data_IF_859139557800
#
_entry.id   IF_859139557800
#
_cell.length_a   1.000
_cell.length_b   1.000
_cell.length_c   1.000
_cell.angle_alpha   90.00
_cell.angle_beta   90.00
_cell.angle_gamma   90.00
#
_symmetry.space_group_name_H-M   'P 1'
#
loop_
_entity.id
_entity.type
_entity.pdbx_description
1 polymer ?
#
# COMPACT_ATOMS: atom_id res chain seq x y z
N UNK A 1 -48.87 15.60 18.59
CA UNK A 1 -48.62 16.28 17.47
C UNK A 1 -47.30 14.98 17.23
N UNK A 2 -46.90 14.23 16.06
CA UNK A 2 -46.05 13.61 15.72
C UNK A 2 -44.95 13.93 15.27
N UNK A 3 -43.99 13.95 15.66
CA UNK A 3 -43.08 14.77 15.28
C UNK A 3 -42.59 13.81 13.76
N UNK A 4 -42.51 14.84 13.09
CA UNK A 4 -42.39 14.64 11.89
C UNK A 4 -40.97 13.76 11.16
N UNK A 5 -40.24 12.45 11.06
CA UNK A 5 -39.28 11.87 11.10
C UNK A 5 -38.77 12.80 9.75
N UNK A 6 -37.93 13.68 10.02
CA UNK A 6 -36.93 14.42 8.98
C UNK A 6 -36.29 13.36 8.48
N UNK A 7 -36.25 13.51 6.91
CA UNK A 7 -35.86 12.70 5.88
C UNK A 7 -34.83 12.87 5.98
N UNK A 8 -33.97 11.89 6.09
CA UNK A 8 -32.26 11.89 6.24
C UNK A 8 -32.19 11.72 4.62
N UNK A 9 -30.99 13.12 4.11
CA UNK A 9 -31.12 13.38 2.96
C UNK A 9 -30.01 12.10 2.77
N UNK A 10 -30.11 10.82 1.92
CA UNK A 10 -28.82 10.27 1.90
C UNK A 10 -27.92 10.32 0.70
N UNK A 11 -27.50 11.36 0.27
CA UNK A 11 -26.76 11.91 -0.60
C UNK A 11 -25.83 13.10 -0.14
N UNK A 12 -26.19 13.46 0.84
CA UNK A 12 -25.21 14.77 1.68
C UNK A 12 -24.02 14.66 2.34
N UNK A 13 -23.79 12.93 2.85
CA UNK A 13 -22.63 12.24 3.74
C UNK A 13 -21.40 12.39 2.95
N UNK A 14 -20.50 13.14 3.48
CA UNK A 14 -19.50 14.07 3.41
C UNK A 14 -18.10 12.75 3.71
N UNK A 15 -16.81 13.44 2.72
CA UNK A 15 -15.88 12.17 2.92
C UNK A 15 -15.07 12.10 4.62
N UNK A 16 -15.06 13.51 4.90
CA UNK A 16 -14.85 13.67 6.42
C UNK A 16 -15.71 12.76 7.44
N UNK A 17 -17.26 13.17 7.40
CA UNK A 17 -18.37 11.99 8.02
C UNK A 17 -18.06 10.84 8.02
N UNK A 18 -17.65 10.41 6.83
CA UNK A 18 -17.64 8.56 6.75
C UNK A 18 -16.03 8.61 7.62
N UNK A 19 -14.94 8.56 7.46
CA UNK A 19 -13.64 8.53 7.89
C UNK A 19 -14.56 8.65 9.75
N UNK A 20 -14.35 9.62 9.89
CA UNK A 20 -14.96 9.57 11.60
C UNK A 20 -15.85 8.72 12.03
N UNK A 21 -17.11 8.42 11.07
CA UNK A 21 -17.92 6.90 11.37
C UNK A 21 -16.99 5.95 11.59
N UNK A 22 -15.90 5.68 10.32
CA UNK A 22 -15.46 4.56 9.92
C UNK A 22 -13.67 4.36 11.31
N UNK A 23 -14.03 5.60 11.89
CA UNK A 23 -12.47 5.32 12.50
C UNK A 23 -13.02 5.19 14.40
N UNK A 24 -14.64 5.84 14.37
CA UNK A 24 -15.59 5.20 15.84
C UNK A 24 -15.57 3.59 16.09
N UNK A 25 -15.95 3.15 14.43
CA UNK A 25 -16.17 1.89 14.74
C UNK A 25 -14.98 0.84 14.04
N UNK A 26 -14.11 1.44 14.01
CA UNK A 26 -12.27 0.95 14.14
C UNK A 26 -11.90 0.84 15.70
N UNK A 27 -12.63 2.37 16.69
CA UNK A 27 -12.53 2.23 17.69
C UNK A 27 -13.01 1.23 19.01
N UNK A 28 -13.92 0.50 18.55
CA UNK A 28 -14.96 -0.50 19.14
C UNK A 28 -16.55 -0.22 18.94
N UNK A 29 -16.94 1.22 18.36
CA UNK A 29 -18.60 1.58 18.47
C UNK A 29 -18.95 0.84 17.51
N UNK A 30 -20.29 0.28 17.94
CA UNK A 30 -21.46 -0.53 17.09
C UNK A 30 -21.57 0.13 15.81
N UNK A 31 -21.40 -0.81 14.61
CA UNK A 31 -21.61 -0.74 13.00
C UNK A 31 -23.00 -0.67 12.61
N UNK A 32 -23.81 -0.76 14.08
CA UNK A 32 -25.27 -0.80 13.77
C UNK A 32 -25.76 0.62 14.65
N UNK A 33 -24.86 1.34 14.98
CA UNK A 33 -25.13 2.42 16.15
C UNK A 33 -25.16 3.91 15.74
N UNK A 34 -23.59 3.91 15.39
CA UNK A 34 -22.35 5.14 14.77
C UNK A 34 -23.47 5.03 12.89
N UNK A 35 -23.84 4.66 12.38
CA UNK A 35 -24.59 4.92 11.35
C UNK A 35 -25.87 5.88 11.33
N UNK A 36 -26.50 5.27 12.50
CA UNK A 36 -27.82 6.00 13.12
C UNK A 36 -27.51 7.50 13.65
N UNK A 37 -26.54 7.45 14.56
CA UNK A 37 -26.26 8.41 15.25
C UNK A 37 -25.73 9.74 14.33
N UNK A 38 -24.82 9.16 12.92
CA UNK A 38 -24.24 10.34 12.34
C UNK A 38 -25.30 10.37 10.46
N UNK A 39 -26.59 9.70 11.27
CA UNK A 39 -27.25 10.24 9.75
C UNK A 39 -26.72 9.52 8.80
N UNK A 40 -25.78 8.39 8.60
CA UNK A 40 -24.82 7.86 7.69
C UNK A 40 -26.05 6.34 7.43
N UNK A 41 -25.69 6.52 5.79
CA UNK A 41 -26.05 5.22 5.30
C UNK A 41 -25.63 3.85 5.89
N UNK A 42 -26.53 2.96 6.38
CA UNK A 42 -25.48 1.65 7.13
C UNK A 42 -24.71 1.14 5.73
N UNK A 43 -25.42 0.78 4.40
CA UNK A 43 -24.55 0.44 3.14
C UNK A 43 -23.38 1.29 2.87
N UNK A 44 -23.62 2.61 2.62
CA UNK A 44 -22.68 3.53 2.48
C UNK A 44 -21.08 3.42 3.50
N UNK A 45 -21.67 3.49 4.79
CA UNK A 45 -20.25 3.07 5.89
C UNK A 45 -19.65 1.40 5.65
N UNK A 46 -20.72 0.76 5.12
CA UNK A 46 -19.84 -0.86 5.13
C UNK A 46 -19.27 -0.54 3.67
N UNK A 47 -19.30 -0.16 2.60
CA UNK A 47 -18.98 -0.14 1.58
C UNK A 47 -17.70 1.25 1.68
N UNK A 48 -17.38 1.71 2.63
CA UNK A 48 -16.46 2.74 2.66
C UNK A 48 -15.31 2.04 3.72
N UNK A 49 -16.08 0.69 4.30
CA UNK A 49 -14.83 0.55 4.98
C UNK A 49 -14.59 -0.55 4.66
N UNK A 50 -15.25 -1.24 3.87
CA UNK A 50 -14.52 -3.03 2.89
C UNK A 50 -13.76 -2.34 1.61
N UNK A 51 -13.64 -0.83 1.48
CA UNK A 51 -13.04 -0.27 0.57
C UNK A 51 -11.24 0.24 1.05
N UNK A 52 -11.63 0.72 2.42
CA UNK A 52 -10.59 1.29 3.24
C UNK A 52 -9.60 0.25 3.61
N UNK A 53 -10.68 -0.95 4.17
CA UNK A 53 -9.57 -2.25 4.39
C UNK A 53 -8.83 -2.83 2.88
N UNK A 54 -9.43 -3.17 2.14
CA UNK A 54 -9.01 -3.37 0.87
C UNK A 54 -7.75 -2.41 0.39
N UNK A 55 -7.66 -1.22 0.67
CA UNK A 55 -6.33 -0.27 0.20
C UNK A 55 -5.37 -0.40 1.01
N UNK A 56 -5.52 -1.00 2.44
CA UNK A 56 -4.50 -1.48 3.51
C UNK A 56 -3.80 -2.39 3.57
N UNK A 57 -4.46 -3.84 2.89
CA UNK A 57 -3.99 -4.61 2.43
C UNK A 57 -3.14 -4.64 0.99
N UNK A 58 -3.46 -4.09 0.25
CA UNK A 58 -2.43 -3.79 -0.60
C UNK A 58 -1.16 -3.07 -0.65
N UNK A 59 -1.40 -2.14 0.53
CA UNK A 59 -0.21 -1.31 0.43
C UNK A 59 0.22 -2.07 1.62
N UNK A 60 0.26 -2.88 2.23
CA UNK A 60 1.32 -3.66 3.13
C UNK A 60 1.68 -4.46 2.48
N UNK A 61 0.77 -5.65 1.55
CA UNK A 61 1.45 -6.20 0.37
C UNK A 61 2.64 -6.00 -0.36
N UNK A 62 2.27 -4.65 -1.12
CA UNK A 62 3.34 -3.90 -2.03
C UNK A 62 4.60 -3.69 -0.65
N UNK A 63 4.99 -3.42 0.46
CA UNK A 63 5.44 -2.98 1.49
C UNK A 63 6.18 -3.87 1.73
N UNK A 64 5.69 -5.36 1.93
CA UNK A 64 6.51 -6.50 2.29
C UNK A 64 6.86 -7.27 0.88
N UNK A 65 6.55 -7.01 -0.31
CA UNK A 65 7.21 -7.23 -1.18
C UNK A 65 8.11 -6.39 -1.70
N UNK A 66 8.64 -5.12 -1.45
CA UNK A 66 9.71 -3.92 -1.60
C UNK A 66 10.82 -4.55 -0.31
N UNK A 67 10.24 -4.91 0.89
CA UNK A 67 11.54 -5.07 1.91
C UNK A 67 11.82 -6.70 1.88
N UNK A 68 11.16 -7.46 1.03
CA UNK A 68 11.87 -8.48 0.08
C UNK A 68 12.72 -8.93 -0.26
N UNK A 69 12.46 -7.72 -1.28
CA UNK A 69 13.42 -7.72 -2.80
C UNK A 69 14.48 -6.89 -2.28
N UNK A 70 14.57 -6.03 -1.12
CA UNK A 70 15.42 -5.46 -0.20
C UNK A 70 16.48 -6.41 0.17
N UNK A 71 16.09 -6.93 0.94
CA UNK A 71 16.86 -8.20 1.63
C UNK A 71 17.27 -9.03 0.50
N UNK A 72 16.32 -9.99 -0.09
CA UNK A 72 17.34 -10.29 -1.29
C UNK A 72 18.67 -10.03 -2.13
N UNK A 73 18.36 -8.52 -2.38
CA UNK A 73 18.99 -7.45 -3.14
C UNK A 73 20.48 -7.64 -1.99
N UNK A 74 20.48 -7.35 -0.70
CA UNK A 74 21.33 -7.18 0.16
C UNK A 74 22.32 -8.43 0.34
N UNK A 75 21.30 -9.71 0.24
CA UNK A 75 21.96 -11.11 0.84
C UNK A 75 22.48 -11.37 -0.58
N UNK A 76 22.16 -11.05 -1.65
CA UNK A 76 22.93 -11.09 -3.68
C UNK A 76 23.98 -10.32 -3.08
N UNK A 77 24.22 -9.14 -2.34
CA UNK A 77 25.63 -8.44 -2.68
C UNK A 77 26.76 -9.17 -1.79
N UNK A 78 26.10 -9.49 -0.81
CA UNK A 78 26.89 -10.20 0.62
C UNK A 78 27.70 -11.46 -0.48
N UNK A 79 26.90 -12.35 -1.45
CA UNK A 79 27.35 -12.88 -1.51
C UNK A 79 28.33 -13.13 -3.01
N UNK A 80 27.84 -12.29 -3.54
CA UNK A 80 28.89 -11.35 -4.69
C UNK A 80 30.76 -11.30 -3.89
N UNK A 81 30.44 -10.42 -3.02
CA UNK A 81 31.51 -9.99 -2.34
C UNK A 81 32.05 -11.04 -1.85
N UNK A 82 31.19 -11.85 -1.13
CA UNK A 82 32.02 -12.95 -0.66
C UNK A 82 32.80 -14.32 -2.13
N UNK A 83 31.87 -14.65 -3.25
CA UNK A 83 32.45 -15.12 -3.81
C UNK A 83 33.98 -14.24 -4.98
N UNK A 84 34.02 -12.96 -4.77
CA UNK A 84 34.95 -12.40 -5.47
C UNK A 84 36.34 -12.28 -4.72
N UNK A 85 36.28 -12.35 -2.90
CA UNK A 85 36.99 -12.49 -2.40
C UNK A 85 37.76 -13.70 -2.45
N UNK A 86 36.87 -14.96 -2.58
CA UNK A 86 37.43 -16.75 -2.16
C UNK A 86 37.84 -17.00 -4.06
N UNK A 87 37.55 -16.00 -4.60
CA UNK A 87 37.80 -16.91 -6.40
C UNK A 87 38.69 -15.95 -6.95
N UNK A 88 38.86 -14.40 -6.78
CA UNK A 88 39.91 -14.05 -7.47
C UNK A 88 40.94 -13.32 -6.58
N UNK A 89 40.66 -13.24 -5.49
CA UNK A 89 41.38 -12.87 -4.31
C UNK A 89 41.56 -11.05 -4.28
N UNK A 90 40.46 -10.80 -4.68
CA UNK A 90 40.59 -9.16 -5.01
C UNK A 90 39.73 -8.48 -3.99
N UNK A 91 40.14 -7.99 -2.79
CA UNK A 91 39.64 -6.79 -2.15
C UNK A 91 38.44 -5.89 -3.04
N UNK A 92 37.05 -6.45 -3.37
CA UNK A 92 36.26 -5.57 -3.65
C UNK A 92 36.46 -3.95 -3.23
N UNK A 93 36.64 -2.82 -3.93
CA UNK A 93 36.66 -1.58 -3.06
C UNK A 93 35.11 -1.33 -3.08
N UNK A 94 34.92 -0.55 -2.20
CA UNK A 94 33.08 -0.66 -1.59
C UNK A 94 32.69 0.55 -3.17
N UNK A 95 33.01 0.90 -3.81
CA UNK A 95 32.36 1.53 -5.22
C UNK A 95 32.18 0.67 -6.29
N UNK A 96 33.15 -0.54 -6.59
CA UNK A 96 32.63 -1.61 -7.32
C UNK A 96 31.45 -2.39 -7.01
N UNK A 97 31.22 -2.71 -5.28
CA UNK A 97 29.26 -3.25 -4.91
C UNK A 97 28.96 -1.52 -5.65
N UNK A 98 28.83 -0.62 -5.01
CA UNK A 98 27.70 -0.06 -5.86
C UNK A 98 27.54 0.78 -6.95
N UNK A 99 28.27 0.24 -7.48
CA UNK A 99 28.15 0.24 -9.34
C UNK A 99 27.67 -0.87 -10.01
N UNK A 100 27.64 -2.52 -8.87
CA UNK A 100 26.83 -3.46 -9.38
C UNK A 100 25.41 -3.07 -8.97
N UNK A 101 25.30 -2.92 -7.88
CA UNK A 101 24.11 -2.86 -7.18
C UNK A 101 23.12 -1.49 -8.07
N UNK A 102 23.65 -0.58 -8.62
CA UNK A 102 23.20 0.22 -9.68
C UNK A 102 22.95 -0.21 -10.77
N UNK A 103 24.24 -1.15 -11.27
CA UNK A 103 23.71 -1.81 -12.55
C UNK A 103 22.27 -2.78 -12.55
N UNK A 104 22.10 -3.91 -11.19
CA UNK A 104 21.19 -4.37 -11.23
C UNK A 104 19.84 -3.27 -11.07
N UNK A 105 19.83 -2.73 -10.22
CA UNK A 105 18.79 -1.72 -10.13
C UNK A 105 18.29 -1.07 -11.50
N UNK A 106 19.20 -0.98 -12.43
CA UNK A 106 18.43 -0.25 -14.18
C UNK A 106 18.11 -1.68 -14.59
N UNK A 107 18.52 -2.52 -14.67
CA UNK A 107 18.28 -4.08 -15.69
C UNK A 107 17.05 -4.51 -14.93
N UNK A 108 16.89 -4.55 -13.50
CA UNK A 108 15.56 -5.46 -12.97
C UNK A 108 14.42 -4.43 -12.90
N UNK A 109 14.25 -3.50 -13.83
CA UNK A 109 12.96 -2.51 -14.05
C UNK A 109 12.54 -3.36 -15.47
N UNK A 110 11.19 -3.83 -15.28
CA UNK A 110 10.25 -4.01 -16.69
C UNK A 110 10.24 -2.88 -17.75
N UNK A 111 10.93 -2.76 -18.52
CA UNK A 111 11.10 -1.81 -20.03
C UNK A 111 9.42 -1.79 -19.87
N UNK A 112 8.12 -1.29 -19.52
CA UNK A 112 7.75 -0.92 -19.95
C UNK A 112 6.90 0.32 -21.18
N UNK A 113 7.83 0.35 -21.93
CA UNK A 113 7.98 1.77 -22.71
C UNK A 113 8.73 0.98 -23.96
N UNK A 114 7.72 0.52 -25.18
CA UNK A 114 8.10 0.49 -25.90
C UNK A 114 6.55 0.36 -26.65
N UNK A 115 5.60 0.57 -26.82
CA UNK A 115 4.52 0.97 -28.20
C UNK A 115 5.10 1.38 -28.86
N UNK A 116 5.81 0.79 -29.76
CA UNK A 116 6.09 1.16 -31.01
C UNK A 116 4.45 1.38 -32.10
N UNK A 117 3.52 2.38 -31.84
CA UNK A 117 3.07 2.49 -32.83
C UNK A 117 3.98 2.70 -34.43
N UNK A 118 3.55 2.00 -35.45
CA UNK A 118 3.64 2.15 -36.70
C UNK A 118 2.48 2.64 -37.40
N UNK A 119 2.63 3.83 -37.93
CA UNK A 119 1.63 4.66 -38.25
C UNK A 119 2.54 5.44 -39.52
#
# INVERSE_FOLDING_TARGET
MGEKQKKIDWGSVTYEELEKAFVEVKRGRSVRTVPKERKIGRSTLQRYMKKAEGKREKTVGYRGTAEAKRILSEELAEHIRMLAERVLGLSLPRDAEKSLLNWHRRTTLPSSATGESRG
#
